data_IF_046565319780
#
_entry.id   IF_046565319780
#
_cell.length_a   1.000
_cell.length_b   1.000
_cell.length_c   1.000
_cell.angle_alpha   90.00
_cell.angle_beta   90.00
_cell.angle_gamma   90.00
#
_symmetry.space_group_name_H-M   'P 1'
#
loop_
_entity.id
_entity.type
_entity.pdbx_description
1 polymer ?
#
# COMPACT_ATOMS: atom_id res chain seq x y z
N UNK A 1 -50.83 18.56 10.73
CA UNK A 1 -49.71 18.87 9.57
C UNK A 1 -47.96 19.55 10.12
N UNK A 2 -47.34 19.09 10.06
CA UNK A 2 -46.09 20.04 9.92
C UNK A 2 -45.81 21.26 9.08
N UNK A 3 -45.72 22.45 9.76
CA UNK A 3 -45.69 23.90 9.28
C UNK A 3 -44.90 23.52 8.35
N UNK A 4 -45.04 24.37 7.01
CA UNK A 4 -44.15 25.02 5.71
C UNK A 4 -42.90 26.26 6.70
N UNK A 5 -41.73 26.20 6.87
CA UNK A 5 -41.28 26.82 7.29
C UNK A 5 -40.12 27.51 5.90
N UNK A 6 -39.94 28.95 6.07
CA UNK A 6 -39.60 30.04 5.33
C UNK A 6 -37.85 29.79 5.13
N UNK A 7 -36.81 29.42 4.18
CA UNK A 7 -35.41 30.21 4.87
C UNK A 7 -35.53 31.43 5.00
N UNK A 8 -34.54 31.81 5.76
CA UNK A 8 -34.04 33.09 6.66
C UNK A 8 -33.23 33.99 5.77
N UNK A 9 -32.14 33.02 4.97
CA UNK A 9 -31.18 32.78 3.91
C UNK A 9 -31.18 33.01 2.68
N UNK A 10 -32.89 32.07 2.05
CA UNK A 10 -32.16 32.63 0.77
C UNK A 10 -33.85 32.59 0.13
N UNK A 11 -34.28 33.26 -0.23
CA UNK A 11 -35.68 33.55 -1.00
C UNK A 11 -35.91 32.74 -1.51
N UNK A 12 -37.45 32.12 -1.63
CA UNK A 12 -38.05 30.83 -2.25
C UNK A 12 -37.56 29.43 -1.85
N UNK A 13 -36.32 29.34 -1.37
CA UNK A 13 -36.82 28.36 -0.65
C UNK A 13 -37.31 27.72 0.60
N UNK A 14 -37.64 27.01 0.85
CA UNK A 14 -38.92 26.36 1.93
C UNK A 14 -37.84 24.67 2.50
N UNK A 15 -38.27 24.63 3.70
CA UNK A 15 -38.27 23.46 4.59
C UNK A 15 -39.51 22.87 5.45
N UNK A 16 -39.77 21.62 5.59
CA UNK A 16 -40.83 21.37 6.47
C UNK A 16 -39.66 19.97 7.12
N UNK A 17 -39.93 20.38 8.68
CA UNK A 17 -39.20 19.60 9.70
C UNK A 17 -40.23 17.81 9.76
N UNK A 18 -39.94 16.93 9.48
CA UNK A 18 -39.83 15.63 10.04
C UNK A 18 -40.04 15.24 11.18
N UNK A 19 -41.30 14.33 12.02
CA UNK A 19 -41.08 14.08 13.36
C UNK A 19 -39.93 13.34 13.82
N UNK A 20 -38.90 12.83 12.37
CA UNK A 20 -37.92 11.89 13.22
C UNK A 20 -36.46 13.56 13.02
N UNK A 21 -36.98 14.49 13.27
CA UNK A 21 -35.67 15.58 13.40
C UNK A 21 -35.00 16.36 11.72
N UNK A 22 -35.35 15.05 11.23
CA UNK A 22 -34.84 15.53 9.21
C UNK A 22 -35.44 16.72 8.64
N UNK A 23 -34.98 17.46 7.60
CA UNK A 23 -35.87 18.23 7.01
C UNK A 23 -36.20 18.06 5.54
N UNK A 24 -37.22 18.24 4.89
CA UNK A 24 -37.55 17.96 3.50
C UNK A 24 -37.63 19.69 3.09
N UNK A 25 -36.85 19.79 1.85
CA UNK A 25 -36.70 20.72 1.47
C UNK A 25 -37.32 21.07 -0.19
N UNK A 26 -37.65 21.93 -0.51
CA UNK A 26 -38.46 22.43 -1.80
C UNK A 26 -38.47 24.22 -1.97
N UNK A 27 -38.45 24.18 -2.99
CA UNK A 27 -38.50 25.14 -3.92
C UNK A 27 -39.68 25.94 -3.99
N UNK A 28 -40.09 27.33 -3.66
CA UNK A 28 -41.31 28.11 -4.55
C UNK A 28 -41.35 29.26 -5.28
N UNK A 29 -41.30 28.55 -6.68
CA UNK A 29 -40.73 29.59 -7.97
C UNK A 29 -42.11 30.05 -8.43
N UNK A 30 -42.11 31.67 -9.31
CA UNK A 30 -43.46 32.08 -10.07
C UNK A 30 -42.56 31.56 -11.28
N UNK A 31 -43.44 30.72 -12.26
CA UNK A 31 -42.94 30.44 -13.25
C UNK A 31 -44.16 30.14 -14.47
N UNK A 32 -44.23 31.07 -15.42
CA UNK A 32 -45.78 31.28 -16.08
C UNK A 32 -46.35 32.25 -15.44
N UNK A 33 -46.33 32.98 -14.65
CA UNK A 33 -47.31 33.60 -13.94
C UNK A 33 -47.72 33.07 -12.78
N UNK A 34 -47.65 31.68 -12.32
CA UNK A 34 -48.23 30.57 -11.60
C UNK A 34 -46.76 30.13 -10.51
N UNK A 35 -47.52 30.00 -9.34
CA UNK A 35 -46.58 29.62 -8.24
C UNK A 35 -46.25 28.01 -8.14
N UNK A 36 -45.56 27.60 -8.90
CA UNK A 36 -44.52 25.84 -8.93
C UNK A 36 -44.21 25.76 -7.23
N UNK A 37 -44.19 24.66 -7.04
CA UNK A 37 -43.56 23.93 -5.87
C UNK A 37 -42.77 23.03 -6.43
N UNK A 38 -41.74 23.17 -5.79
CA UNK A 38 -40.46 21.69 -6.91
C UNK A 38 -40.11 21.40 -5.29
N UNK A 39 -40.07 19.82 -5.04
CA UNK A 39 -39.56 19.18 -3.89
C UNK A 39 -37.62 19.37 -4.76
N UNK A 40 -36.88 19.12 -3.31
CA UNK A 40 -35.52 19.63 -3.73
C UNK A 40 -34.85 17.77 -3.11
N UNK A 41 -35.14 17.27 -1.51
CA UNK A 41 -34.69 16.23 -1.41
C UNK A 41 -34.34 16.63 0.82
N UNK A 42 -34.20 15.50 1.16
CA UNK A 42 -34.11 15.77 1.84
C UNK A 42 -32.81 15.78 2.81
N UNK A 43 -32.25 16.67 4.02
CA UNK A 43 -31.02 16.67 4.72
C UNK A 43 -30.64 16.01 4.75
N UNK A 44 -31.35 14.46 5.38
CA UNK A 44 -30.27 13.61 5.52
C UNK A 44 -29.92 12.56 3.96
N UNK A 45 -30.16 13.17 3.11
CA UNK A 45 -29.22 12.91 1.80
C UNK A 45 -28.24 13.87 1.52
N UNK A 46 -28.08 14.54 1.92
CA UNK A 46 -26.68 15.42 1.73
C UNK A 46 -27.76 17.58 1.44
N UNK A 47 -28.77 17.65 1.50
CA UNK A 47 -29.28 18.61 0.92
C UNK A 47 -29.04 19.94 1.47
N UNK A 48 -28.60 20.62 1.47
CA UNK A 48 -28.61 21.93 2.21
C UNK A 48 -29.42 23.56 1.61
N UNK A 49 -29.97 24.17 2.45
CA UNK A 49 -30.59 25.78 1.97
C UNK A 49 -29.47 26.18 0.40
N UNK A 50 -27.78 25.94 0.64
CA UNK A 50 -27.26 26.81 -0.27
C UNK A 50 -27.48 25.85 -1.03
N UNK A 51 -27.32 24.49 -1.68
CA UNK A 51 -27.95 23.55 -2.76
C UNK A 51 -29.34 23.65 -3.29
N UNK A 52 -30.30 24.21 -2.31
CA UNK A 52 -31.52 24.13 -2.80
C UNK A 52 -31.51 25.84 -3.54
N UNK A 53 -30.62 27.06 -3.08
CA UNK A 53 -30.60 28.10 -3.91
C UNK A 53 -29.69 28.21 -5.13
N UNK A 54 -29.07 27.40 -5.13
CA UNK A 54 -28.17 26.80 -6.81
C UNK A 54 -29.21 26.22 -7.93
N UNK A 55 -30.07 25.25 -7.16
CA UNK A 55 -31.04 24.80 -7.99
C UNK A 55 -32.41 25.48 -7.94
N UNK A 56 -32.62 26.90 -7.54
CA UNK A 56 -33.27 27.77 -7.84
C UNK A 56 -33.15 28.72 -8.93
N UNK A 57 -31.77 28.85 -8.14
CA UNK A 57 -31.03 29.92 -9.95
C UNK A 57 -31.20 29.18 -11.02
N UNK A 58 -30.82 28.13 -11.35
CA UNK A 58 -30.72 27.34 -12.62
C UNK A 58 -31.71 27.21 -12.90
N UNK A 59 -33.17 26.82 -12.38
CA UNK A 59 -34.08 26.67 -12.53
C UNK A 59 -34.81 28.02 -13.72
N UNK A 60 -34.53 29.07 -12.94
CA UNK A 60 -35.28 30.06 -13.37
C UNK A 60 -33.91 30.80 -15.11
N UNK A 61 -32.74 30.59 -14.41
CA UNK A 61 -32.22 30.56 -15.84
C UNK A 61 -32.67 29.81 -17.28
N UNK A 62 -32.88 28.89 -16.83
CA UNK A 62 -33.32 27.67 -18.23
C UNK A 62 -34.64 28.17 -18.15
N UNK A 63 -35.99 28.78 -17.48
CA UNK A 63 -37.21 29.37 -17.32
C UNK A 63 -36.76 30.25 -18.48
N UNK A 64 -35.65 31.81 -18.31
CA UNK A 64 -35.66 33.15 -19.01
C UNK A 64 -34.66 32.81 -20.61
N UNK A 65 -34.21 31.52 -20.57
CA UNK A 65 -33.78 31.25 -22.30
C UNK A 65 -34.68 30.48 -22.95
N UNK A 66 -35.95 29.78 -21.99
CA UNK A 66 -36.50 29.03 -23.17
C UNK A 66 -35.92 27.49 -22.99
N UNK A 67 -35.32 27.12 -22.04
CA UNK A 67 -35.04 25.46 -22.05
C UNK A 67 -36.39 25.07 -21.52
N UNK A 68 -36.43 23.91 -21.57
CA UNK A 68 -37.42 23.34 -21.57
C UNK A 68 -36.71 22.59 -19.90
N UNK A 69 -37.56 22.85 -18.52
CA UNK A 69 -37.20 22.97 -17.25
C UNK A 69 -37.81 21.90 -16.70
N UNK A 70 -38.55 20.72 -17.59
CA UNK A 70 -39.77 19.89 -16.97
C UNK A 70 -37.92 18.14 -17.07
N UNK A 71 -37.91 18.50 -18.58
CA UNK A 71 -36.59 17.84 -19.22
C UNK A 71 -35.22 18.05 -18.31
N UNK A 72 -35.05 19.00 -18.03
CA UNK A 72 -33.66 19.27 -16.69
C UNK A 72 -34.00 18.95 -15.29
N UNK A 73 -35.47 18.93 -15.37
CA UNK A 73 -35.53 18.27 -14.05
C UNK A 73 -35.75 17.04 -13.71
N UNK A 74 -35.69 16.06 -15.03
CA UNK A 74 -35.53 15.13 -15.43
C UNK A 74 -33.88 14.26 -15.61
N UNK A 75 -33.19 15.23 -15.72
CA UNK A 75 -31.88 15.18 -16.66
C UNK A 75 -31.31 15.64 -15.39
N UNK A 76 -30.59 14.47 -14.59
CA UNK A 76 -29.25 14.77 -13.75
C UNK A 76 -29.36 15.02 -12.12
N UNK A 77 -29.98 13.93 -12.01
CA UNK A 77 -29.21 13.21 -10.65
C UNK A 77 -28.15 12.68 -11.47
N UNK A 78 -26.48 13.52 -10.48
CA UNK A 78 -24.98 12.69 -11.10
C UNK A 78 -25.69 11.87 -10.80
N UNK A 79 -25.34 10.57 -11.22
CA UNK A 79 -26.06 9.08 -11.00
C UNK A 79 -23.94 8.94 -9.91
N UNK A 80 -24.53 8.99 -8.46
CA UNK A 80 -23.32 8.77 -7.71
C UNK A 80 -22.63 7.62 -8.47
N UNK A 81 -21.17 8.05 -8.86
CA UNK A 81 -20.25 6.30 -9.05
C UNK A 81 -19.99 5.50 -8.58
N UNK A 82 -20.17 4.66 -9.28
CA UNK A 82 -20.00 3.23 -9.23
C UNK A 82 -18.94 3.14 -8.13
N UNK A 83 -18.25 2.13 -7.15
CA UNK A 83 -16.93 2.00 -6.45
C UNK A 83 -16.37 1.36 -8.00
N UNK A 84 -16.64 0.77 -8.95
CA UNK A 84 -15.88 0.27 -10.55
C UNK A 84 -15.06 1.87 -10.97
N UNK A 85 -16.01 2.96 -10.95
CA UNK A 85 -16.06 4.31 -12.01
C UNK A 85 -14.86 5.07 -10.76
N UNK A 86 -14.92 5.02 -9.38
CA UNK A 86 -13.95 5.33 -8.22
C UNK A 86 -12.73 4.30 -8.59
N UNK A 87 -12.68 2.86 -8.91
CA UNK A 87 -11.48 2.40 -8.82
C UNK A 87 -11.01 3.06 -10.24
N UNK A 88 -11.48 2.61 -11.31
CA UNK A 88 -11.07 3.32 -12.85
C UNK A 88 -10.35 4.53 -12.81
N UNK A 89 -11.40 5.38 -12.37
CA UNK A 89 -10.73 7.14 -12.26
C UNK A 89 -9.41 6.88 -11.15
N UNK A 90 -9.73 6.24 -10.24
CA UNK A 90 -8.28 6.54 -9.17
C UNK A 90 -6.80 5.56 -10.13
N UNK A 91 -7.30 4.88 -10.96
CA UNK A 91 -5.94 3.99 -11.56
C UNK A 91 -5.36 5.33 -12.43
N UNK A 92 -6.77 5.51 -13.37
CA UNK A 92 -6.21 6.56 -14.54
C UNK A 92 -5.57 7.86 -14.40
N UNK A 93 -6.11 8.81 -12.98
CA UNK A 93 -5.48 9.96 -12.32
C UNK A 93 -4.39 9.81 -11.42
N UNK A 94 -3.90 8.40 -11.35
CA UNK A 94 -3.03 8.59 -10.39
C UNK A 94 -1.35 7.50 -11.06
N UNK A 95 -0.24 8.57 -11.25
CA UNK A 95 0.88 7.89 -11.51
C UNK A 95 1.11 7.06 -10.66
N UNK A 96 1.05 5.81 -10.96
CA UNK A 96 1.12 4.28 -10.18
C UNK A 96 2.33 3.13 -10.63
N UNK A 97 3.15 2.87 -9.85
CA UNK A 97 4.05 1.83 -10.48
C UNK A 97 2.82 0.91 -11.45
N UNK A 98 3.10 0.13 -12.17
CA UNK A 98 2.87 -1.37 -12.74
C UNK A 98 2.24 -2.24 -12.17
N UNK A 99 3.22 -2.32 -10.73
CA UNK A 99 2.79 -3.90 -9.46
C UNK A 99 2.08 -3.37 -9.10
N UNK A 100 1.77 -1.85 -8.34
CA UNK A 100 0.60 -1.19 -7.34
C UNK A 100 -0.30 -1.02 -8.91
N UNK A 101 -0.43 -0.84 -10.24
CA UNK A 101 -1.78 -1.14 -10.74
C UNK A 101 -2.27 -2.57 -10.75
N UNK A 102 -1.58 -4.06 -10.89
CA UNK A 102 -1.35 -5.19 -10.61
C UNK A 102 -2.23 -5.56 -9.48
N UNK A 103 -1.84 -5.48 -8.68
CA UNK A 103 -2.29 -5.59 -6.85
C UNK A 103 -3.56 -4.74 -6.63
N UNK A 104 -3.86 -3.68 -7.34
CA UNK A 104 -5.35 -3.17 -7.17
C UNK A 104 -6.50 -3.82 -7.48
N UNK A 105 -6.14 -4.33 -9.01
CA UNK A 105 -6.86 -5.18 -9.79
C UNK A 105 -7.93 -6.15 -8.90
N UNK A 106 -7.17 -6.52 -7.87
CA UNK A 106 -7.66 -7.10 -7.03
C UNK A 106 -9.48 -6.47 -6.06
N UNK A 107 -9.45 -5.04 -6.42
CA UNK A 107 -10.26 -4.66 -5.79
C UNK A 107 -11.53 -4.72 -6.54
N UNK A 108 -11.31 -4.74 -8.11
CA UNK A 108 -12.67 -5.21 -8.89
C UNK A 108 -13.30 -6.50 -8.48
N UNK A 109 -13.11 -7.55 -7.30
CA UNK A 109 -13.52 -8.40 -7.14
C UNK A 109 -14.27 -8.33 -5.36
N UNK A 110 -14.25 -7.00 -4.98
CA UNK A 110 -15.19 -6.57 -3.79
C UNK A 110 -16.75 -6.68 -3.75
N UNK A 111 -17.75 -7.20 -3.01
CA UNK A 111 -19.11 -7.15 -3.25
C UNK A 111 -19.74 -6.07 -3.82
N UNK A 112 -19.25 -4.90 -3.11
CA UNK A 112 -19.73 -3.81 -3.70
C UNK A 112 -19.18 -2.88 -4.84
N UNK A 113 -18.84 -4.00 -5.66
CA UNK A 113 -18.37 -3.00 -6.86
C UNK A 113 -19.00 -2.53 -8.11
N UNK A 114 -20.31 -2.96 -7.97
CA UNK A 114 -21.14 -2.28 -9.06
C UNK A 114 -21.78 -1.26 -7.93
N UNK A 115 -21.70 -0.99 -6.86
CA UNK A 115 -22.71 -0.42 -5.55
C UNK A 115 -21.90 1.48 -6.04
N UNK A 116 -23.09 2.24 -6.22
CA UNK A 116 -23.32 3.65 -5.90
C UNK A 116 -22.92 4.45 -4.39
N UNK A 117 -23.48 3.72 -3.46
CA UNK A 117 -23.70 3.86 -2.32
C UNK A 117 -23.02 2.64 -1.53
N UNK A 118 -21.98 2.85 -0.90
CA UNK A 118 -21.22 2.23 0.18
C UNK A 118 -21.37 2.54 1.16
N UNK A 119 -21.96 2.33 2.08
CA UNK A 119 -21.50 2.36 4.18
C UNK A 119 -20.21 1.60 4.14
N UNK A 120 -20.28 2.29 5.54
CA UNK A 120 -19.29 1.73 6.82
C UNK A 120 -19.44 0.14 7.03
N UNK A 121 -21.09 -0.25 7.11
CA UNK A 121 -21.08 -2.14 7.04
C UNK A 121 -20.70 -2.83 6.24
N UNK A 122 -20.95 -2.42 5.11
CA UNK A 122 -20.63 -2.91 3.46
C UNK A 122 -18.82 -3.19 3.41
N UNK A 123 -18.22 -1.95 3.94
CA UNK A 123 -17.00 -2.32 3.95
C UNK A 123 -16.53 -3.36 5.19
N UNK A 124 -17.22 -3.28 6.49
CA UNK A 124 -16.84 -4.00 7.55
C UNK A 124 -17.02 -5.49 7.09
N UNK A 125 -18.34 -5.83 6.55
CA UNK A 125 -18.68 -7.36 6.58
C UNK A 125 -17.63 -7.36 5.29
N UNK A 126 -17.29 -6.82 4.14
CA UNK A 126 -16.28 -7.77 3.30
C UNK A 126 -15.20 -7.69 4.01
N UNK A 127 -14.69 -6.84 5.30
CA UNK A 127 -13.11 -7.07 6.08
C UNK A 127 -13.51 -8.46 6.89
N UNK A 128 -14.72 -8.63 7.49
CA UNK A 128 -14.98 -9.57 8.55
C UNK A 128 -14.94 -10.76 7.61
N UNK A 129 -15.54 -10.69 6.11
CA UNK A 129 -15.27 -11.85 5.23
C UNK A 129 -13.98 -12.58 4.79
N UNK A 130 -13.15 -11.31 4.63
CA UNK A 130 -11.49 -11.82 4.21
C UNK A 130 -10.96 -12.30 5.63
N UNK A 131 -11.25 -11.84 6.82
CA UNK A 131 -10.78 -12.42 7.63
C UNK A 131 -11.15 -13.47 8.54
N UNK A 132 -11.98 -14.80 7.65
CA UNK A 132 -12.10 -15.63 7.88
C UNK A 132 -11.24 -16.94 6.98
N UNK A 133 -10.45 -16.24 5.75
CA UNK A 133 -10.48 -17.07 5.20
C UNK A 133 -8.41 -16.40 4.80
N UNK A 134 -8.63 -15.12 5.23
CA UNK A 134 -7.16 -14.87 5.02
C UNK A 134 -6.66 -14.05 6.18
N UNK A 135 -4.82 -14.02 6.17
CA UNK A 135 -4.32 -13.75 7.55
C UNK A 135 -4.43 -12.06 7.44
N UNK A 136 -4.47 -11.83 9.03
CA UNK A 136 -4.85 -10.06 9.27
C UNK A 136 -3.31 -9.34 8.51
N UNK A 137 -2.52 -9.86 8.41
CA UNK A 137 -1.49 -8.75 7.31
C UNK A 137 -2.17 -8.73 6.07
N UNK A 138 -2.82 -9.35 5.25
CA UNK A 138 -3.51 -9.62 3.86
C UNK A 138 -4.83 -8.85 4.15
N UNK A 139 -5.80 -9.11 4.62
CA UNK A 139 -7.17 -8.25 5.27
C UNK A 139 -6.37 -6.83 4.85
N UNK A 140 -5.25 -6.13 6.54
CA UNK A 140 -4.84 -4.70 6.44
C UNK A 140 -4.21 -4.78 4.99
N UNK A 141 -3.86 -5.57 4.46
CA UNK A 141 -3.32 -4.72 3.21
C UNK A 141 -4.40 -4.48 2.20
N UNK A 142 -5.10 -5.34 1.95
CA UNK A 142 -6.79 -4.88 1.23
C UNK A 142 -7.65 -3.85 1.86
N UNK A 143 -7.67 -3.55 2.94
CA UNK A 143 -8.23 -2.03 3.51
C UNK A 143 -7.63 -1.44 3.32
N UNK A 144 -6.03 -0.97 3.42
CA UNK A 144 -4.76 -0.05 2.87
C UNK A 144 -5.59 0.37 1.46
N UNK A 145 -5.51 -0.45 0.68
CA UNK A 145 -6.48 -0.62 -0.99
C UNK A 145 -7.26 0.05 -0.84
N UNK A 146 -8.64 -0.80 -0.40
CA UNK A 146 -9.76 0.13 -0.55
C UNK A 146 -9.82 1.89 0.03
N UNK A 147 -9.44 2.02 1.47
CA UNK A 147 -9.21 3.33 1.72
C UNK A 147 -8.28 4.53 1.27
N UNK A 148 -7.05 3.68 0.24
CA UNK A 148 -6.89 4.68 -0.56
C UNK A 148 -7.48 5.00 -1.74
N UNK A 149 -8.55 4.34 -2.32
CA UNK A 149 -8.99 4.86 -3.33
C UNK A 149 -10.63 5.66 -2.56
N UNK A 150 -11.35 5.13 -1.70
CA UNK A 150 -11.69 6.68 -0.96
C UNK A 150 -11.83 7.36 -0.33
N UNK A 151 -10.49 7.69 0.09
CA UNK A 151 -10.10 8.94 0.48
C UNK A 151 -9.14 10.07 -0.60
N UNK A 152 -8.92 9.55 -2.05
CA UNK A 152 -8.89 10.16 -3.01
C UNK A 152 -9.93 10.47 -3.78
N UNK A 153 -11.14 9.96 -3.60
CA UNK A 153 -12.10 10.01 -4.02
C UNK A 153 -12.86 11.08 -3.09
N UNK A 154 -13.34 11.04 -2.14
CA UNK A 154 -13.59 11.98 -0.90
C UNK A 154 -13.02 13.60 -1.28
N UNK A 155 -11.30 13.34 -1.29
CA UNK A 155 -10.94 14.60 -0.87
C UNK A 155 -11.19 15.32 -2.71
N UNK A 156 -11.46 14.79 -3.76
CA UNK A 156 -11.42 15.27 -4.59
C UNK A 156 -12.85 15.22 -5.40
N UNK A 157 -13.65 15.14 -4.35
CA UNK A 157 -15.24 15.63 -4.58
C UNK A 157 -16.08 14.36 -5.28
N UNK A 158 -15.19 13.09 -5.44
CA UNK A 158 -16.03 12.48 -6.72
C UNK A 158 -17.12 11.44 -6.01
N UNK A 159 -17.01 11.43 -4.22
CA UNK A 159 -17.17 10.87 -3.89
C UNK A 159 -17.74 11.37 -2.92
N UNK A 160 -19.19 12.01 -2.98
CA UNK A 160 -20.24 12.50 -2.37
C UNK A 160 -20.25 12.52 -0.81
N UNK A 161 -20.56 11.39 -0.82
CA UNK A 161 -20.92 10.52 0.63
C UNK A 161 -19.48 10.95 1.46
N UNK A 162 -19.72 11.08 3.32
CA UNK A 162 -18.19 10.07 3.65
C UNK A 162 -17.36 9.57 4.02
N UNK A 163 -15.85 9.24 4.07
CA UNK A 163 -15.25 8.14 3.70
C UNK A 163 -16.11 6.80 4.63
N UNK A 164 -16.03 6.11 3.94
CA UNK A 164 -16.74 4.78 4.59
C UNK A 164 -16.14 4.00 5.20
N UNK A 165 -14.43 4.36 4.65
CA UNK A 165 -13.18 3.31 5.65
C UNK A 165 -13.09 3.63 6.76
N UNK A 166 -13.63 4.70 7.47
CA UNK A 166 -13.44 5.69 8.72
C UNK A 166 -14.20 4.99 9.87
N UNK A 167 -13.64 4.11 11.11
CA UNK A 167 -13.60 3.24 12.09
C UNK A 167 -14.23 2.20 11.65
N UNK A 168 -13.47 1.25 10.59
CA UNK A 168 -13.40 -0.21 10.32
C UNK A 168 -12.69 -0.85 11.20
N UNK A 169 -13.36 -1.51 11.87
CA UNK A 169 -12.21 -2.80 12.83
C UNK A 169 -11.41 -3.90 12.15
N UNK A 170 -10.01 -3.71 12.47
CA UNK A 170 -9.20 -4.88 11.29
C UNK A 170 -8.91 -6.22 12.67
N UNK A 171 -8.19 -7.14 11.97
CA UNK A 171 -8.09 -8.34 12.96
C UNK A 171 -6.04 -7.70 13.06
N UNK A 172 -6.06 -7.90 14.57
CA UNK A 172 -4.51 -7.74 14.66
C UNK A 172 -3.72 -8.50 14.04
N UNK A 173 -3.09 -7.45 13.52
CA UNK A 173 -2.04 -8.56 12.72
C UNK A 173 -0.69 -8.92 13.44
N UNK A 174 -0.16 -9.96 13.44
CA UNK A 174 1.58 -10.46 13.98
C UNK A 174 2.12 -9.43 13.76
N UNK A 175 3.46 -9.16 14.43
CA UNK A 175 4.33 -8.22 14.35
C UNK A 175 4.99 -8.72 12.86
N UNK A 176 6.23 -8.19 12.53
CA UNK A 176 6.71 -7.99 11.18
C UNK A 176 7.62 -9.65 11.88
N UNK A 177 8.18 -10.61 11.18
CA UNK A 177 8.70 -11.43 10.92
C UNK A 177 10.38 -10.47 11.10
N UNK A 178 11.15 -11.28 12.19
CA UNK A 178 12.40 -10.76 12.62
C UNK A 178 13.53 -11.79 12.81
N UNK A 179 13.16 -13.41 11.90
CA UNK A 179 13.57 -14.31 11.65
C UNK A 179 15.17 -13.71 10.98
N UNK A 180 16.71 -14.11 11.76
CA UNK A 180 17.76 -14.28 10.68
C UNK A 180 18.21 -15.36 11.29
N UNK A 181 19.09 -15.62 10.27
CA UNK A 181 20.20 -16.93 10.31
C UNK A 181 21.11 -16.15 11.18
N UNK A 182 22.09 -17.46 12.14
CA UNK A 182 22.70 -17.14 12.81
C UNK A 182 24.55 -17.67 12.02
N UNK A 183 25.48 -18.05 12.43
CA UNK A 183 26.62 -18.05 11.44
C UNK A 183 26.82 -19.38 11.14
N UNK A 184 26.20 -20.19 12.15
CA UNK A 184 25.86 -21.82 11.44
C UNK A 184 25.19 -22.62 10.87
N UNK A 185 24.09 -21.72 10.88
CA UNK A 185 23.17 -21.60 9.54
C UNK A 185 22.70 -20.78 8.00
N UNK A 186 24.11 -19.67 8.04
CA UNK A 186 24.60 -19.37 7.31
C UNK A 186 25.59 -20.02 6.37
N UNK A 187 26.42 -21.04 7.09
CA UNK A 187 27.23 -22.25 6.66
C UNK A 187 26.63 -23.09 5.92
N UNK A 188 25.60 -23.71 6.56
CA UNK A 188 24.74 -24.31 6.10
C UNK A 188 24.18 -24.56 4.70
N UNK A 189 23.79 -22.89 4.39
CA UNK A 189 22.54 -22.80 3.95
C UNK A 189 24.14 -22.61 2.50
N UNK A 190 25.29 -21.66 2.45
CA UNK A 190 26.41 -22.04 1.74
C UNK A 190 26.53 -22.93 1.07
N UNK A 191 26.68 -24.27 1.84
CA UNK A 191 26.94 -25.43 1.70
C UNK A 191 26.26 -26.32 0.54
N UNK A 192 24.63 -25.89 1.15
CA UNK A 192 23.26 -26.54 0.31
C UNK A 192 23.49 -25.68 -0.82
N UNK A 193 24.05 -24.79 -1.07
CA UNK A 193 23.90 -24.27 -2.24
C UNK A 193 25.00 -24.12 -3.39
N UNK A 194 26.13 -24.91 -2.76
CA UNK A 194 27.43 -24.97 -3.39
C UNK A 194 27.65 -25.15 -4.91
N UNK A 195 26.55 -26.15 -4.98
CA UNK A 195 26.61 -26.86 -6.45
C UNK A 195 25.82 -26.41 -7.50
N UNK A 196 25.20 -25.11 -7.12
CA UNK A 196 24.21 -24.16 -7.72
C UNK A 196 25.12 -22.81 -7.96
N UNK A 197 25.99 -22.62 -8.77
CA UNK A 197 26.64 -21.29 -9.25
C UNK A 197 26.41 -20.34 -8.93
N UNK A 198 24.82 -20.02 -9.59
CA UNK A 198 24.04 -18.82 -9.50
C UNK A 198 23.48 -18.46 -8.17
N UNK A 199 22.27 -19.25 -7.55
CA UNK A 199 22.26 -19.73 -5.76
C UNK A 199 23.14 -19.16 -5.38
N UNK A 200 24.31 -19.87 -5.41
CA UNK A 200 25.41 -19.32 -4.72
C UNK A 200 25.96 -18.14 -4.60
N UNK A 201 26.32 -17.60 -5.56
CA UNK A 201 26.46 -16.10 -6.27
C UNK A 201 25.70 -14.94 -5.19
N UNK A 202 24.16 -15.83 -5.59
CA UNK A 202 23.43 -13.91 -4.99
C UNK A 202 23.13 -14.45 -3.44
N UNK A 203 23.69 -15.85 -3.14
CA UNK A 203 23.60 -15.65 -1.47
C UNK A 203 24.75 -14.45 -0.99
N UNK A 204 25.84 -15.28 -1.66
CA UNK A 204 26.93 -14.44 -1.35
C UNK A 204 27.07 -12.57 -1.05
N UNK A 205 26.57 -12.83 -2.54
CA UNK A 205 26.27 -11.50 -2.75
C UNK A 205 24.90 -10.32 -1.86
N UNK A 206 24.13 -11.03 -1.13
CA UNK A 206 23.28 -10.80 -0.23
C UNK A 206 23.42 -10.71 0.79
N UNK A 207 24.43 -11.46 1.24
CA UNK A 207 25.43 -11.41 2.50
C UNK A 207 26.68 -10.25 2.59
N UNK A 208 27.05 -10.09 1.34
CA UNK A 208 28.28 -8.76 1.70
C UNK A 208 27.26 -7.51 1.65
N UNK A 209 26.33 -7.73 1.22
CA UNK A 209 25.69 -6.08 1.09
C UNK A 209 24.44 -5.72 1.79
N UNK A 210 23.70 -7.15 2.25
CA UNK A 210 22.36 -7.30 3.15
C UNK A 210 21.00 -6.46 2.12
N UNK A 211 21.79 -6.30 0.55
CA UNK A 211 20.91 -5.67 -0.35
C UNK A 211 19.23 -6.50 -0.54
N UNK A 212 18.36 -6.16 -1.36
CA UNK A 212 17.27 -6.68 -1.12
C UNK A 212 17.03 -7.26 -2.02
N UNK A 213 15.98 -8.60 -2.59
CA UNK A 213 16.21 -9.69 -3.70
C UNK A 213 16.12 -9.08 -5.00
N UNK A 214 15.42 -8.03 -5.52
CA UNK A 214 15.40 -7.40 -6.83
C UNK A 214 16.48 -6.39 -7.12
N UNK A 215 17.21 -5.76 -6.36
CA UNK A 215 18.20 -5.18 -6.04
C UNK A 215 19.21 -5.89 -6.42
N UNK A 216 19.96 -6.99 -5.65
CA UNK A 216 20.93 -7.59 -6.14
C UNK A 216 20.74 -8.54 -7.04
N UNK A 217 19.71 -8.91 -8.06
CA UNK A 217 18.96 -9.44 -9.19
C UNK A 217 19.51 -8.35 -10.23
N UNK A 218 19.23 -6.76 -10.23
CA UNK A 218 19.36 -6.36 -10.94
C UNK A 218 20.95 -5.87 -10.77
N UNK A 219 21.74 -6.16 -10.02
CA UNK A 219 23.37 -5.47 -10.11
C UNK A 219 24.44 -5.87 -11.43
N UNK A 220 24.75 -5.16 -12.24
CA UNK A 220 25.11 -5.15 -13.21
C UNK A 220 26.98 -5.46 -13.46
N UNK A 221 27.47 -5.52 -13.95
CA UNK A 221 29.04 -6.14 -14.30
C UNK A 221 29.49 -4.40 -14.33
N UNK A 222 29.30 -3.43 -14.63
CA UNK A 222 29.39 -2.00 -14.86
C UNK A 222 29.34 -1.44 -13.82
N UNK A 223 28.75 -1.81 -13.00
CA UNK A 223 28.39 -0.89 -11.13
C UNK A 223 29.65 -1.59 -10.78
N UNK A 224 30.42 -2.75 -10.90
CA UNK A 224 31.47 -3.28 -9.55
C UNK A 224 32.66 -2.58 -10.17
N UNK A 225 33.08 -2.12 -9.10
CA UNK A 225 34.67 -1.40 -9.26
C UNK A 225 35.56 -3.05 -9.21
N UNK A 226 36.84 -2.16 -9.33
CA UNK A 226 37.71 -3.81 -9.26
C UNK A 226 38.12 -4.04 -7.58
N UNK A 227 38.11 -3.44 -6.84
CA UNK A 227 37.91 -3.43 -5.09
C UNK A 227 37.14 -3.36 -4.17
N UNK A 228 36.07 -4.28 -4.95
CA UNK A 228 34.92 -4.33 -4.69
C UNK A 228 33.70 -3.78 -4.36
N UNK A 229 33.96 -2.22 -4.66
CA UNK A 229 33.08 -1.37 -4.27
C UNK A 229 31.66 -1.75 -5.54
N UNK A 230 30.60 -1.83 -5.43
CA UNK A 230 29.32 -1.80 -6.22
C UNK A 230 28.12 -0.71 -6.21
N UNK A 231 27.88 -0.33 -7.14
CA UNK A 231 26.43 0.77 -6.84
C UNK A 231 25.51 0.18 -6.91
N UNK A 232 24.64 0.09 -6.06
CA UNK A 232 23.51 -0.66 -5.93
C UNK A 232 21.96 -0.03 -6.08
N UNK A 233 21.26 -0.08 -6.94
CA UNK A 233 19.81 0.36 -6.83
C UNK A 233 18.57 -0.07 -5.99
N UNK A 234 18.08 0.69 -5.49
CA UNK A 234 16.70 0.04 -5.27
C UNK A 234 15.61 0.92 -6.18
N UNK A 235 15.32 -0.30 -7.20
CA UNK A 235 14.00 0.06 -7.53
C UNK A 235 12.74 0.38 -7.11
N UNK A 236 12.49 0.58 -6.19
CA UNK A 236 11.61 1.08 -5.43
C UNK A 236 11.26 2.03 -5.07
N UNK A 237 12.51 2.97 -4.99
CA UNK A 237 12.25 4.26 -4.70
C UNK A 237 13.31 5.12 -5.61
N UNK A 238 14.02 4.50 -6.84
CA UNK A 238 15.11 5.05 -7.61
C UNK A 238 16.60 5.10 -7.56
N UNK A 239 16.49 4.93 -5.60
CA UNK A 239 17.72 5.60 -5.18
C UNK A 239 18.75 4.44 -5.52
N UNK A 240 20.13 5.20 -5.77
CA UNK A 240 21.46 4.76 -5.78
C UNK A 240 21.98 4.93 -4.42
N UNK A 241 23.07 3.40 -3.64
CA UNK A 241 23.49 3.43 -2.71
C UNK A 241 24.91 2.79 -2.65
N UNK A 242 25.69 2.57 -1.70
CA UNK A 242 27.15 1.92 -2.33
C UNK A 242 26.97 0.48 -1.40
N UNK A 243 27.39 -0.47 -1.89
CA UNK A 243 27.63 -1.75 -1.22
C UNK A 243 29.02 -1.84 -1.75
N UNK A 244 29.05 -3.17 -0.84
CA UNK A 244 30.72 -4.16 -1.27
C UNK A 244 30.84 -5.46 -0.90
N UNK A 245 31.52 -5.95 -2.21
CA UNK A 245 31.82 -7.52 -2.32
C UNK A 245 33.47 -7.65 -1.67
N UNK A 246 33.54 -8.79 -0.92
CA UNK A 246 34.56 -9.35 -0.66
C UNK A 246 35.17 -10.48 -1.47
N UNK A 247 36.27 -10.47 -1.72
CA UNK A 247 37.23 -11.12 -2.37
C UNK A 247 36.80 -12.47 -3.00
N UNK A 248 36.58 -13.09 -2.21
CA UNK A 248 35.55 -14.32 -2.70
C UNK A 248 34.69 -14.24 -3.72
N UNK A 249 33.35 -12.77 -3.61
CA UNK A 249 32.23 -13.10 -4.16
C UNK A 249 33.08 -12.19 -5.28
N UNK A 250 34.22 -11.49 -5.13
CA UNK A 250 34.67 -10.72 -6.48
C UNK A 250 34.99 -12.08 -7.67
N UNK A 251 36.00 -12.77 -7.09
CA UNK A 251 36.68 -14.09 -7.64
C UNK A 251 35.42 -14.90 -8.60
N UNK A 252 33.88 -14.96 -8.04
CA UNK A 252 32.53 -15.63 -8.78
C UNK A 252 32.83 -14.05 -9.85
N UNK A 253 32.77 -13.40 -9.71
CA UNK A 253 32.40 -12.27 -10.52
C UNK A 253 32.91 -11.83 -11.58
N UNK A 254 34.27 -12.28 -11.92
CA UNK A 254 35.52 -12.18 -12.65
C UNK A 254 35.24 -11.83 -13.89
N UNK A 255 34.40 -13.54 -14.59
CA UNK A 255 34.22 -13.70 -15.95
C UNK A 255 33.00 -13.52 -16.03
N UNK A 256 31.87 -12.51 -15.41
CA UNK A 256 30.32 -12.02 -15.74
C UNK A 256 30.38 -10.85 -16.35
N UNK A 257 29.08 -10.76 -17.06
CA UNK A 257 28.96 -10.10 -18.27
C UNK A 257 27.73 -9.20 -17.80
N UNK A 258 27.07 -7.67 -18.16
CA UNK A 258 25.85 -7.77 -18.16
C UNK A 258 25.08 -7.57 -16.63
N UNK A 259 24.02 -8.49 -16.65
CA UNK A 259 23.52 -8.97 -15.20
C UNK A 259 24.55 -10.32 -14.47
N UNK A 260 24.96 -9.58 -13.88
CA UNK A 260 25.97 -10.85 -13.17
C UNK A 260 24.86 -11.93 -12.54
N UNK A 261 24.23 -12.23 -12.38
CA UNK A 261 23.08 -13.38 -12.18
C UNK A 261 22.11 -13.57 -13.37
N UNK A 262 21.96 -13.12 -14.36
CA UNK A 262 21.46 -13.45 -15.95
C UNK A 262 21.84 -14.92 -16.05
N UNK A 263 20.69 -15.62 -16.91
CA UNK A 263 21.02 -16.94 -17.45
C UNK A 263 21.89 -16.71 -18.86
N UNK A 264 22.64 -17.66 -18.94
CA UNK A 264 23.68 -17.93 -20.30
C UNK A 264 22.72 -17.50 -21.32
N UNK A 265 23.46 -16.39 -22.08
CA UNK A 265 22.78 -15.61 -23.71
C UNK A 265 21.34 -14.74 -23.38
N UNK A 266 21.12 -14.45 -21.84
CA UNK A 266 20.45 -13.02 -21.30
C UNK A 266 20.79 -12.49 -20.44
N UNK A 267 22.55 -12.15 -21.11
CA UNK A 267 23.08 -11.26 -20.40
C UNK A 267 22.70 -9.45 -19.98
N UNK A 268 22.08 -9.33 -20.91
CA UNK A 268 21.47 -7.95 -20.92
C UNK A 268 20.11 -7.82 -20.30
N UNK A 269 19.47 -8.89 -19.60
CA UNK A 269 17.85 -9.06 -19.05
C UNK A 269 17.77 -9.03 -17.59
N UNK A 270 17.38 -8.27 -16.90
CA UNK A 270 17.34 -8.20 -15.44
C UNK A 270 16.81 -10.02 -14.89
N UNK A 271 17.01 -10.69 -14.57
CA UNK A 271 16.60 -12.07 -14.19
C UNK A 271 15.71 -12.01 -13.39
N UNK A 272 14.58 -12.77 -14.08
CA UNK A 272 13.18 -12.74 -13.05
C UNK A 272 13.10 -13.67 -11.76
N UNK A 273 12.42 -12.67 -10.90
CA UNK A 273 12.80 -12.72 -9.49
C UNK A 273 12.35 -14.30 -9.12
N UNK A 274 10.82 -14.72 -9.71
CA UNK A 274 10.78 -16.47 -9.09
C UNK A 274 11.77 -17.02 -9.55
N UNK A 275 12.48 -16.88 -10.43
CA UNK A 275 13.20 -18.36 -10.39
C UNK A 275 14.65 -18.93 -9.59
N UNK A 276 15.20 -17.25 -8.81
CA UNK A 276 15.78 -17.83 -7.74
C UNK A 276 14.82 -17.53 -6.49
N UNK A 277 14.03 -16.97 -6.33
CA UNK A 277 13.01 -17.21 -5.37
C UNK A 277 12.61 -18.60 -5.20
N UNK A 278 12.05 -19.32 -5.85
CA UNK A 278 11.19 -20.35 -5.47
C UNK A 278 12.39 -21.60 -5.33
N UNK A 279 13.61 -21.57 -6.16
CA UNK A 279 14.52 -22.58 -6.20
C UNK A 279 15.18 -22.18 -4.55
N UNK A 280 15.60 -21.25 -3.91
CA UNK A 280 16.13 -20.74 -2.74
C UNK A 280 15.49 -21.00 -1.58
N UNK A 281 14.03 -20.56 -1.93
CA UNK A 281 12.89 -20.79 -0.60
C UNK A 281 12.73 -22.08 -0.47
N UNK A 282 12.95 -22.99 -1.36
CA UNK A 282 12.68 -24.53 -1.13
C UNK A 282 14.05 -25.09 -0.18
N UNK A 283 14.93 -24.68 -0.84
CA UNK A 283 16.05 -25.06 0.23
C UNK A 283 16.24 -24.92 1.85
N UNK A 284 15.61 -23.24 1.88
CA UNK A 284 15.79 -22.36 3.07
C UNK A 284 14.55 -23.24 4.02
N UNK A 285 13.40 -23.94 3.30
CA UNK A 285 12.34 -24.43 4.11
C UNK A 285 12.60 -25.77 4.31
N UNK A 286 13.31 -26.23 3.32
CA UNK A 286 13.80 -28.25 3.65
C UNK A 286 15.18 -28.11 5.13
N UNK A 287 16.12 -26.39 4.93
CA UNK A 287 17.12 -26.40 6.03
C UNK A 287 16.60 -26.06 7.40
N UNK A 288 15.72 -25.35 7.59
CA UNK A 288 15.28 -23.80 8.89
C UNK A 288 13.64 -24.28 8.95
N UNK A 289 12.85 -24.88 8.34
CA UNK A 289 11.74 -24.38 8.65
C UNK A 289 10.79 -26.03 8.16
N UNK A 290 10.35 -26.29 8.96
CA UNK A 290 9.26 -27.90 8.95
C UNK A 290 7.63 -27.12 8.88
N UNK A 291 6.77 -28.11 9.24
CA UNK A 291 5.51 -27.79 8.92
C UNK A 291 5.30 -26.94 10.43
N UNK A 292 5.70 -27.25 11.38
CA UNK A 292 4.76 -26.90 12.64
C UNK A 292 5.92 -25.16 13.12
N UNK A 293 6.70 -24.98 12.01
CA UNK A 293 7.39 -23.73 12.46
C UNK A 293 6.51 -22.86 12.12
N UNK A 294 6.39 -21.37 13.24
CA UNK A 294 5.35 -20.70 12.75
C UNK A 294 5.67 -19.66 11.65
N UNK A 295 4.86 -19.04 11.09
CA UNK A 295 5.22 -18.06 9.75
C UNK A 295 5.99 -17.03 9.99
N UNK A 296 6.08 -16.46 11.47
CA UNK A 296 6.92 -15.13 12.10
C UNK A 296 7.98 -15.66 12.31
N UNK A 297 8.50 -17.07 12.52
CA UNK A 297 10.20 -17.45 12.59
C UNK A 297 10.47 -18.49 11.24
N UNK A 298 9.32 -18.81 10.09
CA UNK A 298 10.18 -18.81 9.26
C UNK A 298 11.57 -18.06 8.55
N UNK A 299 12.37 -18.92 8.18
CA UNK A 299 13.34 -18.33 7.38
C UNK A 299 12.80 -17.88 6.13
N UNK A 300 13.27 -17.10 5.39
CA UNK A 300 12.87 -16.68 3.74
C UNK A 300 14.15 -15.76 3.65
N UNK A 301 14.09 -15.69 2.16
CA UNK A 301 15.30 -14.40 1.53
C UNK A 301 15.51 -13.35 1.90
N UNK A 302 14.46 -12.66 2.78
CA UNK A 302 14.58 -11.04 3.64
C UNK A 302 15.51 -12.04 4.91
N UNK A 303 15.30 -12.93 5.55
CA UNK A 303 16.12 -13.25 6.49
C UNK A 303 17.50 -13.44 6.39
N UNK A 304 18.31 -13.64 5.12
CA UNK A 304 19.88 -12.97 4.88
C UNK A 304 19.71 -11.49 5.23
N UNK A 305 19.23 -10.76 4.36
CA UNK A 305 19.43 -9.10 5.25
C UNK A 305 18.94 -8.77 6.39
N UNK A 306 18.21 -9.54 7.34
CA UNK A 306 17.99 -9.63 8.38
C UNK A 306 18.96 -9.87 9.38
N UNK A 307 20.09 -10.91 9.04
CA UNK A 307 21.16 -11.90 8.88
C UNK A 307 22.50 -10.80 9.18
N UNK A 308 22.37 -9.93 8.03
CA UNK A 308 23.59 -9.03 7.61
C UNK A 308 23.26 -7.76 9.01
N UNK A 309 22.32 -7.12 9.51
CA UNK A 309 21.80 -6.27 10.16
C UNK A 309 22.11 -6.70 11.29
N UNK A 310 21.65 -7.72 12.09
CA UNK A 310 22.19 -8.17 12.98
C UNK A 310 23.51 -8.58 13.49
N UNK A 311 24.25 -8.62 12.02
CA UNK A 311 25.89 -9.13 12.48
C UNK A 311 26.42 -7.73 12.18
N UNK A 312 26.10 -6.31 11.61
CA UNK A 312 26.75 -5.77 11.83
C UNK A 312 26.34 -4.67 13.05
N UNK A 313 25.42 -5.07 13.46
CA UNK A 313 24.69 -4.74 14.85
C UNK A 313 25.52 -4.82 16.12
N UNK A 314 26.02 -6.43 16.04
CA UNK A 314 26.56 -7.21 17.03
C UNK A 314 28.07 -6.62 17.07
N UNK A 315 28.46 -6.57 15.98
CA UNK A 315 30.19 -6.05 15.42
C UNK A 315 30.22 -4.79 16.37
N UNK A 316 28.98 -3.52 16.98
CA UNK A 316 29.32 -2.99 17.38
C UNK A 316 29.20 -1.36 15.81
N UNK A 317 28.93 -2.06 14.99
CA UNK A 317 28.64 -0.85 13.64
C UNK A 317 27.32 -0.12 14.06
N UNK A 318 27.79 1.31 14.36
CA UNK A 318 26.74 2.13 14.33
C UNK A 318 25.59 2.38 13.31
N UNK A 319 24.10 2.57 14.53
CA UNK A 319 22.97 2.09 13.60
C UNK A 319 23.04 3.43 12.33
N UNK A 320 23.18 4.25 12.73
CA UNK A 320 23.09 4.95 11.19
C UNK A 320 23.85 4.48 10.14
N UNK A 321 25.11 4.13 9.85
CA UNK A 321 26.21 3.25 9.27
C UNK A 321 25.02 2.05 8.73
N UNK A 322 24.47 1.23 9.73
CA UNK A 322 23.57 0.32 9.37
C UNK A 322 22.64 0.57 8.33
N UNK A 323 21.74 1.44 8.83
CA UNK A 323 20.80 2.01 7.85
C UNK A 323 21.05 2.57 6.31
N UNK A 324 21.89 3.08 6.19
CA UNK A 324 22.49 3.17 5.22
C UNK A 324 23.11 2.61 4.57
N UNK A 325 23.74 1.29 4.84
CA UNK A 325 24.50 0.61 4.40
C UNK A 325 23.52 -0.85 3.54
N UNK A 326 22.15 -0.54 3.89
CA UNK A 326 21.02 -1.59 3.79
C UNK A 326 20.10 -0.40 2.95
N UNK A 327 19.88 0.58 3.45
CA UNK A 327 19.24 1.89 2.04
C UNK A 327 18.19 1.75 2.87
N UNK A 328 17.64 1.94 4.33
CA UNK A 328 16.22 2.38 4.93
C UNK A 328 15.84 3.43 4.85
N UNK A 329 14.45 3.30 4.74
CA UNK A 329 13.78 5.04 4.73
C UNK A 329 14.33 5.73 5.66
N UNK A 330 14.04 4.67 6.81
CA UNK A 330 14.32 5.28 8.19
C UNK A 330 14.56 4.53 8.92
N UNK A 331 15.55 4.88 10.28
CA UNK A 331 16.78 4.68 10.95
C UNK A 331 15.28 3.70 12.23
N UNK A 332 14.47 4.05 12.31
CA UNK A 332 13.55 3.62 13.21
C UNK A 332 13.17 1.99 12.45
N UNK A 333 13.45 1.72 10.78
CA UNK A 333 13.42 0.06 10.39
C UNK A 333 14.46 -0.78 11.38
N UNK A 334 15.62 0.07 11.13
CA UNK A 334 17.20 -0.49 11.80
C UNK A 334 16.62 -0.71 13.25
N UNK A 335 15.85 0.21 14.02
CA UNK A 335 15.97 -0.03 15.43
C UNK A 335 14.91 -0.62 15.67
N UNK A 336 13.88 -1.20 14.92
CA UNK A 336 13.02 -2.44 15.09
C UNK A 336 13.98 -3.66 15.38
N UNK A 337 14.91 -3.96 14.16
CA UNK A 337 15.71 -5.05 14.33
C UNK A 337 17.23 -5.10 15.39
N UNK A 338 17.50 -3.81 15.95
CA UNK A 338 18.13 -3.35 16.79
C UNK A 338 17.72 -3.78 18.61
N UNK A 339 16.60 -3.88 18.93
CA UNK A 339 15.63 -4.10 20.06
C UNK A 339 15.12 -5.21 20.65
N UNK A 340 16.37 -6.11 19.76
CA UNK A 340 16.12 -7.84 20.25
C UNK A 340 17.23 -8.10 20.38
N UNK A 341 18.92 -7.50 19.96
CA UNK A 341 20.31 -7.64 19.87
C UNK A 341 20.45 -6.72 21.20
N UNK A 342 19.69 -5.59 21.90
CA UNK A 342 20.06 -4.65 22.60
C UNK A 342 20.32 -5.59 24.02
N UNK A 343 19.67 -5.98 24.70
CA UNK A 343 19.71 -6.89 25.61
C UNK A 343 20.90 -7.70 25.77
N UNK A 344 21.31 -8.42 24.76
CA UNK A 344 22.68 -9.35 25.06
C UNK A 344 24.10 -7.68 24.56
N UNK A 345 23.85 -6.81 23.85
CA UNK A 345 24.82 -5.83 23.98
C UNK A 345 25.20 -5.30 24.84
N UNK A 346 23.63 -4.84 25.80
CA UNK A 346 23.85 -4.42 26.86
C UNK A 346 24.51 -4.64 28.34
N UNK A 347 24.15 -6.47 28.47
CA UNK A 347 24.97 -7.63 28.93
C UNK A 347 26.45 -7.52 28.53
N UNK A 348 26.78 -7.67 27.31
CA UNK A 348 28.13 -7.48 27.09
C UNK A 348 28.90 -6.30 27.22
N UNK A 349 28.12 -4.92 27.04
CA UNK A 349 29.24 -3.81 27.03
C UNK A 349 29.23 -3.18 28.70
N UNK A 350 28.32 -3.79 29.43
CA UNK A 350 27.84 -4.22 30.91
C UNK A 350 29.14 -4.58 31.70
N UNK A 351 29.41 -5.48 31.36
CA UNK A 351 30.35 -6.70 31.65
C UNK A 351 32.00 -6.19 31.88
N UNK A 352 32.48 -5.95 32.99
CA UNK A 352 33.55 -5.39 33.23
C UNK A 352 33.93 -4.08 33.23
N UNK A 353 32.83 -2.94 33.44
CA UNK A 353 32.96 -1.55 33.63
C UNK A 353 33.86 -1.29 34.42
N UNK A 354 33.79 -2.15 35.84
CA UNK A 354 33.89 -1.46 36.71
C UNK A 354 35.03 -2.50 37.78
N UNK A 355 35.88 -3.27 36.93
CA UNK A 355 36.85 -4.33 37.21
C UNK A 355 37.93 -4.20 37.32
#
# INVERSE_FOLDING_TARGET
MARETKSKRFQGVYFRELDNGDRTYFLRLRLDGKVKRIPIGKKSEGITEQFCNQEKNRILNAHRFGDDVAAQLQKVKPEDPMFEDLLNWYLEKRDLKPTTVNQLQIMRKVPFYKSNRISRKDIQSYIDDLAKEHRASTVGLRFRQLRSIFRYAVAREKYKYSDPTVGIDLPKAAGPRKRYLDHDEILRLLEAVKDKPRLYLFVKMSLCTGARLGTILSVHRDHIQEDGAVTLCNHKTGRWYPGFFDEETMSLLRDKKGYVLAQPGKEYEVPPKQTIQYELLAIMDELFNDEDTPIEKRAVIHSLRHSVATQLITKGVPLEVVSKTLDHSSITITGNVYAKVVPDLIKNATKGLWD
#
